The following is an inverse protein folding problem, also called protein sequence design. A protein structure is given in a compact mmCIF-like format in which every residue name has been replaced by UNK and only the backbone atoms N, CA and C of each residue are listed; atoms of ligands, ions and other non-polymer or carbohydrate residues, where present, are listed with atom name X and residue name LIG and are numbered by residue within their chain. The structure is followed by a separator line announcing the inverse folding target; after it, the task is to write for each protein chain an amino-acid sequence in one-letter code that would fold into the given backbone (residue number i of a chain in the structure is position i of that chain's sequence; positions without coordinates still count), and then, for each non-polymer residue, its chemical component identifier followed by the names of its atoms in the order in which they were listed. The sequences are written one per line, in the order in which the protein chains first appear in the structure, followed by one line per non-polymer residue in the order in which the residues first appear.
data_IF_561175687257
#
_entry.id   IF_561175687257
#
_cell.length_a   1.000
_cell.length_b   1.000
_cell.length_c   1.000
_cell.angle_alpha   90.00
_cell.angle_beta   90.00
_cell.angle_gamma   90.00
#
_symmetry.space_group_name_H-M   'P 1'
#
loop_
_entity.id
_entity.type
_entity.pdbx_description
1 polymer ?
#
# COMPACT_ATOMS: atom_id res chain seq x y z
N UNK A 1 7.09 6.21 2.83
CA UNK A 1 6.99 6.58 1.28
C UNK A 1 5.12 5.32 1.34
N UNK A 2 5.00 6.14 0.24
CA UNK A 2 3.64 5.40 0.04
C UNK A 2 3.59 4.50 -1.68
N UNK A 3 3.33 3.69 -1.82
CA UNK A 3 3.09 3.24 -3.54
C UNK A 3 2.17 2.34 -3.59
N UNK A 4 0.95 2.89 -5.08
CA UNK A 4 0.06 2.48 -5.02
C UNK A 4 -0.39 2.28 -6.95
N UNK A 5 -1.04 1.57 -6.94
CA UNK A 5 -1.75 1.39 -8.90
C UNK A 5 -3.03 2.06 -8.44
N UNK A 6 -3.45 2.72 -9.75
CA UNK A 6 -4.52 2.47 -9.42
C UNK A 6 -5.22 2.73 -11.59
N UNK A 7 -6.26 1.41 -11.71
CA UNK A 7 -6.53 1.08 -13.18
C UNK A 7 -7.69 2.22 -13.65
N UNK A 8 -7.42 2.80 -14.77
CA UNK A 8 -8.01 3.15 -15.49
C UNK A 8 -9.08 2.25 -16.84
N UNK A 9 -10.37 1.55 -16.19
CA UNK A 9 -10.80 0.17 -17.18
C UNK A 9 -9.71 -0.93 -17.66
N UNK A 10 -9.30 -1.25 -18.42
CA UNK A 10 -8.34 -2.02 -19.30
C UNK A 10 -7.54 -1.74 -19.81
N UNK A 11 -7.48 -0.02 -19.79
CA UNK A 11 -5.97 0.16 -20.83
C UNK A 11 -5.20 0.73 -19.89
N UNK A 12 -4.94 1.56 -18.97
CA UNK A 12 -4.02 1.78 -18.38
C UNK A 12 -4.20 2.14 -16.97
N UNK A 13 -3.05 2.16 -16.19
CA UNK A 13 -3.44 2.63 -14.60
C UNK A 13 -1.63 3.22 -14.32
N UNK A 14 -1.99 4.57 -13.59
CA UNK A 14 -0.63 4.94 -12.90
C UNK A 14 -0.07 4.28 -11.37
N UNK A 15 1.24 4.22 -11.80
CA UNK A 15 1.76 4.04 -10.36
C UNK A 15 1.99 5.53 -9.96
N UNK A 16 2.15 5.19 -8.74
CA UNK A 16 1.99 6.56 -7.40
C UNK A 16 3.05 6.05 -6.65
N UNK A 17 4.03 6.93 -5.95
CA UNK A 17 4.57 7.08 -5.25
C UNK A 17 4.77 8.51 -4.79
N UNK A 18 3.89 8.49 -3.33
CA UNK A 18 3.76 9.69 -2.76
C UNK A 18 4.65 9.66 -1.19
N UNK A 19 5.51 10.74 -1.10
CA UNK A 19 5.92 11.03 0.65
C UNK A 19 5.17 11.92 1.30
N UNK A 20 3.97 10.88 2.40
CA UNK A 20 3.01 11.81 3.32
C UNK A 20 3.73 12.93 4.02
N UNK A 21 4.63 12.84 4.42
CA UNK A 21 5.45 13.74 5.24
C UNK A 21 5.76 15.34 4.71
N UNK A 22 6.23 14.90 3.04
CA UNK A 22 6.36 16.12 2.05
C UNK A 22 5.11 16.67 1.71
N UNK A 23 3.79 16.11 1.52
CA UNK A 23 2.54 16.01 0.89
C UNK A 23 2.47 16.23 -0.78
N UNK A 24 3.46 15.54 -1.34
CA UNK A 24 3.81 15.76 -2.53
C UNK A 24 3.96 14.08 -3.37
N UNK A 25 3.76 14.29 -4.74
CA UNK A 25 3.57 12.88 -5.48
C UNK A 25 5.58 13.26 -5.78
N UNK A 26 6.02 12.41 -5.15
CA UNK A 26 8.06 12.42 -5.77
C UNK A 26 8.03 11.64 -7.28
N UNK A 27 7.22 10.45 -7.49
CA UNK A 27 7.30 10.11 -9.12
C UNK A 27 5.88 9.61 -9.10
N UNK A 28 5.28 9.24 -10.46
CA UNK A 28 4.36 8.52 -10.93
C UNK A 28 4.67 8.51 -12.79
N UNK A 29 3.86 7.76 -12.92
CA UNK A 29 4.16 7.13 -14.05
C UNK A 29 3.19 6.12 -14.89
N UNK A 30 2.68 6.63 -16.43
CA UNK A 30 1.37 5.51 -16.79
C UNK A 30 1.93 4.43 -17.37
N UNK A 31 1.39 3.31 -16.88
CA UNK A 31 1.73 1.87 -17.13
C UNK A 31 0.58 1.17 -17.56
N UNK A 32 0.22 0.16 -18.34
CA UNK A 32 -0.35 -0.59 -19.39
C UNK A 32 -0.50 -1.55 -18.03
N UNK A 33 0.44 -2.16 -17.51
CA UNK A 33 0.44 -3.02 -16.46
C UNK A 33 0.82 -3.31 -14.88
N UNK A 34 0.64 -3.76 -13.68
CA UNK A 34 1.23 -3.50 -12.21
C UNK A 34 1.99 -4.25 -12.25
N UNK A 35 3.58 -3.89 -12.86
CA UNK A 35 4.60 -5.20 -12.48
C UNK A 35 5.55 -4.77 -11.53
N UNK A 36 6.28 -5.85 -11.29
CA UNK A 36 6.90 -5.57 -10.00
C UNK A 36 8.47 -5.01 -10.54
N UNK A 37 8.89 -4.70 -12.11
CA UNK A 37 9.93 -3.84 -12.55
C UNK A 37 9.35 -2.46 -12.49
N UNK A 38 7.52 -1.95 -12.30
CA UNK A 38 7.59 -0.53 -12.15
C UNK A 38 7.99 -0.23 -10.94
N UNK A 39 7.71 -0.94 -9.88
CA UNK A 39 7.94 -0.73 -8.60
C UNK A 39 9.58 -0.08 -8.57
N UNK A 40 10.25 -1.52 -9.21
CA UNK A 40 12.06 -1.14 -8.70
C UNK A 40 12.48 -0.10 -9.60
N UNK A 41 11.77 0.49 -10.58
CA UNK A 41 12.05 1.44 -11.41
C UNK A 41 11.62 2.64 -10.89
N UNK A 42 10.66 2.94 -9.98
CA UNK A 42 10.24 3.74 -9.26
C UNK A 42 10.78 3.77 -8.24
N UNK A 43 11.65 3.28 -7.18
CA UNK A 43 12.40 2.97 -6.67
C UNK A 43 14.03 3.92 -6.64
N UNK A 44 14.11 3.56 -7.81
CA UNK A 44 15.78 3.71 -8.45
C UNK A 44 15.68 4.93 -8.79
N UNK A 45 14.66 6.04 -9.51
CA UNK A 45 14.27 7.01 -10.10
C UNK A 45 14.47 7.63 -8.55
N UNK A 46 13.49 7.69 -7.82
CA UNK A 46 13.59 8.62 -5.74
C UNK A 46 15.15 8.48 -5.70
N UNK A 47 15.78 7.48 -5.49
CA UNK A 47 17.35 7.52 -4.98
C UNK A 47 17.85 8.05 -5.96
N UNK A 48 18.11 7.88 -7.39
CA UNK A 48 18.78 9.11 -8.26
C UNK A 48 18.60 10.39 -7.95
N UNK A 49 17.01 10.65 -7.34
CA UNK A 49 16.96 12.00 -7.65
C UNK A 49 17.51 12.57 -5.75
N UNK A 50 18.13 11.99 -5.04
CA UNK A 50 18.38 11.97 -3.93
C UNK A 50 17.71 11.37 -2.41
N UNK A 51 16.68 10.69 -3.00
CA UNK A 51 15.71 10.66 -1.56
C UNK A 51 16.12 9.89 -1.08
N UNK A 52 16.29 9.17 -0.30
CA UNK A 52 16.64 8.24 0.77
C UNK A 52 14.90 7.54 1.51
N UNK A 53 14.71 6.29 0.70
CA UNK A 53 12.81 5.83 1.15
C UNK A 53 13.28 4.88 2.60
N UNK A 54 13.05 5.69 4.25
CA UNK A 54 12.93 5.01 5.34
C UNK A 54 12.39 3.91 5.30
N UNK A 55 11.30 4.05 4.70
CA UNK A 55 9.93 2.64 4.86
C UNK A 55 9.33 3.13 3.89
N UNK A 56 8.41 2.00 3.64
CA UNK A 56 7.21 2.50 2.76
C UNK A 56 6.25 1.72 3.00
N UNK A 57 5.25 1.70 2.28
CA UNK A 57 3.27 1.19 2.68
C UNK A 57 3.17 0.74 1.23
N UNK A 58 2.79 -0.40 0.99
CA UNK A 58 2.16 -0.63 -0.42
C UNK A 58 0.96 -2.05 -0.19
N UNK A 59 0.25 -1.87 -0.98
CA UNK A 59 -0.74 -3.27 -1.16
C UNK A 59 0.37 -4.65 -0.74
N UNK A 60 -0.57 -5.76 -0.26
CA UNK A 60 -0.01 -6.99 0.17
C UNK A 60 0.34 -7.81 -0.57
N UNK A 61 1.00 -7.20 -2.50
CA UNK A 61 1.47 -7.87 -3.34
C UNK A 61 3.08 -8.91 -2.94
N UNK A 62 3.00 -9.32 -2.38
CA UNK A 62 4.31 -10.83 -1.94
C UNK A 62 5.47 -10.18 -3.01
N UNK A 63 5.55 -10.24 -4.40
CA UNK A 63 6.69 -9.86 -5.02
C UNK A 63 7.37 -8.45 -5.35
N UNK A 64 6.14 -7.74 -4.79
CA UNK A 64 6.53 -5.86 -4.72
C UNK A 64 7.10 -5.94 -3.51
N UNK A 65 6.87 -6.71 -2.15
CA UNK A 65 7.40 -6.86 -0.90
C UNK A 65 8.68 -6.94 -1.10
N UNK A 66 9.68 -7.91 -1.50
CA UNK A 66 10.60 -8.31 -1.75
C UNK A 66 11.80 -7.35 -2.42
N UNK A 67 11.31 -6.47 -3.44
CA UNK A 67 12.20 -5.32 -3.67
C UNK A 67 12.40 -4.85 -2.86
N UNK A 68 11.63 -4.40 -1.22
CA UNK A 68 11.72 -3.53 -0.56
C UNK A 68 12.53 -4.03 1.23
N UNK A 69 12.58 -5.64 0.87
CA UNK A 69 13.27 -6.33 2.22
C UNK A 69 14.50 -5.69 2.55
N UNK A 70 14.74 -4.95 2.33
CA UNK A 70 15.95 -4.11 3.14
C UNK A 70 15.61 -2.89 3.70
N UNK A 71 14.38 -2.30 3.57
CA UNK A 71 13.87 -1.14 4.45
C UNK A 71 12.12 -1.86 4.73
N UNK A 72 12.17 -1.34 6.13
CA UNK A 72 10.75 -1.68 6.73
C UNK A 72 9.32 -1.33 5.95
N UNK A 73 8.89 -2.64 5.65
CA UNK A 73 7.36 -2.72 4.64
C UNK A 73 6.20 -2.87 5.15
N UNK A 74 5.73 -1.66 5.47
CA UNK A 74 4.34 -2.08 5.96
C UNK A 74 2.93 -2.25 4.74
N UNK A 75 2.18 -3.06 5.07
CA UNK A 75 0.78 -3.06 4.29
C UNK A 75 -0.07 -2.04 4.43
N UNK A 76 -0.88 -1.61 3.65
CA UNK A 76 -1.05 -0.52 3.69
C UNK A 76 -2.43 -0.82 4.55
N UNK A 77 -2.99 0.27 5.57
CA UNK A 77 -4.20 -0.06 6.33
C UNK A 77 -5.78 -0.82 5.41
N UNK A 78 -5.89 0.75 4.42
CA UNK A 78 -6.90 0.79 3.85
C UNK A 78 -7.24 -1.04 3.04
N UNK A 79 -5.98 -1.31 2.07
CA UNK A 79 -6.34 -3.12 1.75
C UNK A 79 -6.70 -3.84 3.02
N UNK A 80 -5.73 -3.84 4.07
CA UNK A 80 -5.93 -4.72 4.99
C UNK A 80 -7.58 -4.77 5.35
N UNK A 81 -8.18 -3.36 5.75
CA UNK A 81 -9.61 -3.68 5.97
C UNK A 81 -10.64 -3.77 4.83
N UNK A 82 -10.08 -3.81 3.75
CA UNK A 82 -10.60 -4.43 2.48
C UNK A 82 -10.64 -6.07 2.85
N UNK A 83 -9.50 -6.38 3.08
CA UNK A 83 -9.40 -8.01 3.40
C UNK A 83 -10.45 -8.28 4.49
N UNK A 84 -10.46 -7.78 5.52
CA UNK A 84 -11.08 -8.31 6.39
C UNK A 84 -12.62 -8.17 6.14
N UNK A 85 -12.83 -6.84 5.46
CA UNK A 85 -14.63 -6.86 4.67
C UNK A 85 -14.60 -8.24 3.80
N UNK A 86 -13.74 -8.37 2.88
CA UNK A 86 -14.04 -9.52 1.83
C UNK A 86 -14.29 -10.79 2.58
N UNK A 87 -13.48 -11.09 3.70
CA UNK A 87 -13.85 -12.69 4.35
C UNK A 87 -15.56 -12.25 5.90
N UNK A 88 -15.39 -11.40 5.76
CA UNK A 88 -16.24 -10.85 7.61
C UNK A 88 -17.40 -10.30 6.32
N UNK A 89 -19.09 -10.48 6.88
CA UNK A 89 -20.02 -10.06 6.44
C UNK A 89 -20.22 -8.47 7.02
N UNK A 90 -20.62 -7.86 6.57
CA UNK A 90 -20.93 -6.35 7.35
C UNK A 90 -21.44 -6.15 8.20
N UNK A 91 -22.42 -7.14 8.08
CA UNK A 91 -23.06 -7.39 9.69
C UNK A 91 -22.72 -8.86 10.10
N UNK A 92 -21.73 -8.91 11.07
CA UNK A 92 -21.28 -10.22 11.47
C UNK A 92 -21.88 -10.29 12.53
N UNK A 93 -22.63 -11.99 12.65
CA UNK A 93 -23.20 -12.43 14.02
C UNK A 93 -22.66 -13.18 14.99
N UNK A 94 -21.65 -13.79 14.71
CA UNK A 94 -20.31 -14.77 15.33
C UNK A 94 -19.96 -13.56 16.39
N UNK A 95 -19.41 -13.69 17.42
CA UNK A 95 -18.99 -13.16 18.60
C UNK A 95 -17.77 -12.32 17.50
N UNK A 96 -16.84 -13.90 17.33
CA UNK A 96 -15.71 -13.50 17.01
C UNK A 96 -15.25 -12.52 15.66
N UNK A 97 -16.64 -12.78 14.81
CA UNK A 97 -16.54 -11.88 13.58
C UNK A 97 -17.01 -10.22 13.90
N UNK A 98 -17.49 -10.44 15.05
CA UNK A 98 -18.11 -8.69 15.58
C UNK A 98 -16.59 -8.48 16.05
N UNK A 99 -15.74 -9.10 16.91
CA UNK A 99 -14.17 -8.54 17.77
C UNK A 99 -13.69 -7.90 16.73
N UNK A 100 -13.33 -9.34 15.60
CA UNK A 100 -12.34 -9.08 14.26
C UNK A 100 -12.58 -7.65 13.75
N UNK A 101 -14.16 -7.56 13.25
CA UNK A 101 -14.05 -5.94 12.93
C UNK A 101 -14.04 -4.93 13.52
N UNK A 102 -14.46 -5.18 15.08
CA UNK A 102 -13.99 -3.89 15.74
C UNK A 102 -12.23 -3.78 16.06
N UNK A 103 -11.49 -4.71 16.14
CA UNK A 103 -9.76 -4.66 15.89
C UNK A 103 -9.41 -3.93 14.93
N UNK A 104 -10.62 -4.18 13.50
CA UNK A 104 -10.17 -3.43 12.18
C UNK A 104 -10.83 -2.23 12.01
N UNK A 105 -11.46 -2.23 12.92
CA UNK A 105 -11.78 -0.44 12.87
C UNK A 105 -10.28 0.34 13.44
N UNK A 106 -9.99 0.13 14.72
CA UNK A 106 -9.09 0.86 15.37
C UNK A 106 -7.83 0.80 14.35
N UNK A 107 -7.13 -0.13 13.35
CA UNK A 107 -6.16 0.07 12.54
C UNK A 107 -5.74 1.36 12.00
N UNK A 108 -6.46 2.30 12.00
CA UNK A 108 -5.85 3.74 11.30
C UNK A 108 -5.80 4.80 12.54
N UNK A 109 -6.25 4.30 13.66
CA UNK A 109 -6.15 5.33 14.95
C UNK A 109 -5.36 4.89 16.47
N UNK A 110 -4.67 3.50 16.28
CA UNK A 110 -3.89 2.55 16.89
C UNK A 110 -2.59 3.61 17.07
N UNK A 111 -1.93 4.27 18.31
CA UNK A 111 -0.95 4.24 18.44
C UNK A 111 0.04 3.52 19.24
N UNK A 112 1.56 3.15 19.00
CA UNK A 112 1.99 2.16 19.68
C UNK A 112 2.32 2.83 21.39
N UNK A 113 1.40 2.78 22.51
CA UNK A 113 1.62 2.89 23.55
C UNK A 113 3.17 2.42 24.41
#
# INVERSE_FOLDING_TARGET
MVADVTFWGRMYGFIVFRAPSLKKNLYYKLIPYETIYEYALGRTVLEQKGFRIAAIVLDGRTGVRNIFSDIPVQMCHFHQKQIVRRHLTNNPKLESGIELKRIADTLCNTKEE
#
